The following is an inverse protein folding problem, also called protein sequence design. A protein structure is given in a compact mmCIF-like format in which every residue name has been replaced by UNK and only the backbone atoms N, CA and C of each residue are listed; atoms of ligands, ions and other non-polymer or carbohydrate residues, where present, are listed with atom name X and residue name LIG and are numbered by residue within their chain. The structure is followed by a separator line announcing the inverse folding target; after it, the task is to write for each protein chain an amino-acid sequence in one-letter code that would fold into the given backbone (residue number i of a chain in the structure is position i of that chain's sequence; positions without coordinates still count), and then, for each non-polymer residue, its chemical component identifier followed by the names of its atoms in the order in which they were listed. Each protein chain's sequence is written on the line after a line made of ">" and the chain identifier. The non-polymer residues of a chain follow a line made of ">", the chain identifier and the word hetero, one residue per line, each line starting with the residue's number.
data_IF_297519764687
#
_entry.id   IF_297519764687
#
_cell.length_a   1.000
_cell.length_b   1.000
_cell.length_c   1.000
_cell.angle_alpha   90.00
_cell.angle_beta   90.00
_cell.angle_gamma   90.00
#
_symmetry.space_group_name_H-M   'P 1'
#
loop_
_entity.id
_entity.type
_entity.pdbx_description
1 polymer ?
#
# COMPACT_ATOMS: atom_id res chain seq x y z
N UNK A 1 -14.32 -7.54 12.47
CA UNK A 1 -14.70 -6.92 11.60
C UNK A 1 -12.99 -6.30 11.61
N UNK A 2 -11.87 -6.12 11.00
CA UNK A 2 -11.18 -5.13 10.48
C UNK A 2 -11.18 -3.99 10.22
N UNK A 3 -10.63 -3.27 10.88
CA UNK A 3 -11.00 -1.56 10.58
C UNK A 3 -10.62 -1.13 9.45
N UNK A 4 -10.85 0.03 8.83
CA UNK A 4 -9.86 0.60 7.37
C UNK A 4 -8.73 0.67 7.80
N UNK A 5 -8.40 1.15 8.59
CA UNK A 5 -6.48 1.26 8.83
C UNK A 5 -5.97 -0.02 8.86
N UNK A 6 -6.23 -0.73 9.57
CA UNK A 6 -5.86 -2.56 9.58
C UNK A 6 -6.28 -2.79 7.63
N UNK A 7 -6.97 -2.43 7.03
CA UNK A 7 -7.06 -2.73 5.70
C UNK A 7 -6.04 -2.10 4.80
N UNK A 8 -5.72 -1.25 5.18
CA UNK A 8 -4.54 -0.30 4.47
C UNK A 8 -3.36 -0.90 4.91
N UNK A 9 -3.33 -0.89 6.06
CA UNK A 9 -1.69 -1.61 6.64
C UNK A 9 -1.77 -2.95 6.28
N UNK A 10 -2.49 -4.07 5.69
CA UNK A 10 -2.62 -5.25 5.57
C UNK A 10 -2.47 -5.57 3.78
N UNK A 11 -3.19 -4.72 3.39
CA UNK A 11 -2.99 -4.13 1.57
C UNK A 11 -1.88 -3.34 1.29
N UNK A 12 -0.66 -2.65 1.82
CA UNK A 12 0.29 -2.22 2.08
C UNK A 12 1.53 -3.30 2.07
N UNK A 13 1.37 -3.84 2.83
CA UNK A 13 2.29 -5.63 3.16
C UNK A 13 1.81 -6.45 2.22
N UNK A 14 0.40 -7.05 1.93
CA UNK A 14 0.31 -7.97 0.62
C UNK A 14 1.62 -7.44 -0.78
N UNK A 15 1.45 -6.13 -0.93
CA UNK A 15 1.73 -5.55 -2.32
C UNK A 15 3.37 -5.42 -2.31
N UNK A 16 4.00 -5.37 -0.94
CA UNK A 16 5.49 -5.48 -0.83
C UNK A 16 5.76 -6.65 -1.24
N UNK A 17 4.90 -7.31 -0.20
CA UNK A 17 5.64 -9.02 -0.42
C UNK A 17 5.17 -9.68 -2.13
N UNK A 18 4.11 -8.88 -2.44
CA UNK A 18 4.28 -8.97 -3.74
C UNK A 18 5.44 -8.57 -5.01
N UNK A 19 5.77 -7.26 -4.57
CA UNK A 19 6.82 -6.24 -5.23
C UNK A 19 8.40 -7.46 -5.04
N UNK A 20 8.76 -7.73 -4.01
CA UNK A 20 9.71 -8.70 -3.71
C UNK A 20 10.08 -9.47 -4.38
N UNK A 21 8.89 -10.53 -4.59
CA UNK A 21 9.10 -11.90 -5.47
C UNK A 21 7.76 -12.34 -5.73
N UNK A 22 6.83 -11.96 -5.13
CA UNK A 22 5.31 -12.23 -5.39
C UNK A 22 4.75 -12.44 -6.98
N UNK A 23 5.27 -11.08 -7.65
CA UNK A 23 5.41 -11.20 -9.14
C UNK A 23 5.74 -12.57 -9.97
N UNK A 24 6.94 -13.37 -9.68
CA UNK A 24 8.09 -13.91 -10.27
C UNK A 24 7.22 -15.24 -10.17
N UNK A 25 6.80 -15.51 -8.82
CA UNK A 25 5.90 -16.72 -8.26
C UNK A 25 4.83 -17.28 -8.75
N UNK A 26 4.21 -15.51 -8.74
CA UNK A 26 2.81 -15.61 -10.27
C UNK A 26 3.12 -15.72 -11.59
N UNK A 27 4.44 -15.76 -12.00
CA UNK A 27 4.94 -15.84 -13.55
C UNK A 27 3.80 -14.12 -14.39
N UNK A 28 3.79 -13.58 -13.44
CA UNK A 28 3.19 -12.65 -13.93
C UNK A 28 4.53 -11.62 -14.96
N UNK A 29 3.97 -11.10 -16.14
CA UNK A 29 4.72 -10.27 -16.68
C UNK A 29 5.11 -9.16 -16.26
N UNK A 30 6.09 -8.46 -16.79
CA UNK A 30 5.92 -7.01 -16.52
C UNK A 30 5.15 -5.79 -16.49
N UNK A 31 4.17 -6.19 -17.42
CA UNK A 31 2.91 -5.98 -17.97
C UNK A 31 1.65 -5.96 -16.81
N UNK A 32 1.94 -6.70 -16.34
CA UNK A 32 0.53 -7.34 -15.77
C UNK A 32 1.50 -6.94 -13.89
N UNK A 33 2.53 -7.28 -13.80
CA UNK A 33 3.26 -6.20 -13.08
C UNK A 33 2.71 -5.06 -12.69
N UNK A 34 2.82 -4.02 -13.48
CA UNK A 34 2.52 -2.68 -13.42
C UNK A 34 1.17 -2.48 -13.41
N UNK A 35 0.38 -3.30 -14.05
CA UNK A 35 -1.39 -3.10 -13.58
C UNK A 35 -1.23 -3.49 -12.23
N UNK A 36 -0.62 -4.31 -11.69
CA UNK A 36 -0.98 -5.06 -10.33
C UNK A 36 -0.81 -3.36 -9.55
N UNK A 37 0.46 -2.92 -9.71
CA UNK A 37 0.49 -1.56 -9.08
C UNK A 37 -0.31 -0.50 -9.05
N UNK A 38 -0.80 -0.33 -10.39
CA UNK A 38 -1.69 0.93 -10.70
C UNK A 38 -3.20 0.58 -9.80
N UNK A 39 -3.80 -0.95 -9.67
CA UNK A 39 -4.64 -1.52 -9.10
C UNK A 39 -4.61 -1.40 -7.97
N UNK A 40 -3.26 -1.40 -6.74
CA UNK A 40 -3.02 -1.33 -5.56
C UNK A 40 -3.03 0.27 -4.89
N UNK A 41 -2.74 1.10 -5.82
CA UNK A 41 -2.64 2.16 -5.89
C UNK A 41 -3.87 3.00 -5.75
N UNK A 42 -5.06 2.73 -6.71
CA UNK A 42 -6.22 2.91 -6.53
C UNK A 42 -6.97 2.68 -5.25
N UNK A 43 -6.48 1.54 -4.54
CA UNK A 43 -6.97 0.80 -3.40
C UNK A 43 -6.19 1.74 -2.52
N UNK A 44 -5.25 2.13 -2.15
CA UNK A 44 -4.91 3.00 -1.79
C UNK A 44 -5.41 4.37 -1.24
N UNK A 45 -5.55 5.21 -2.56
CA UNK A 45 -5.99 6.15 -2.39
C UNK A 45 -7.55 6.00 -1.84
N UNK A 46 -8.45 5.02 -2.24
CA UNK A 46 -9.37 5.16 -1.59
C UNK A 46 -9.74 4.53 -0.12
N UNK A 47 -8.58 3.97 0.40
CA UNK A 47 -8.73 3.65 1.79
C UNK A 47 -8.41 4.80 3.11
N UNK A 48 -7.52 5.88 1.79
CA UNK A 48 -7.19 7.21 2.15
C UNK A 48 -8.61 8.03 2.21
N UNK A 49 -8.97 7.97 1.43
CA UNK A 49 -10.61 8.84 1.81
C UNK A 49 -11.29 8.45 2.37
N UNK A 50 -11.49 7.20 2.75
CA UNK A 50 -12.53 6.21 3.71
C UNK A 50 -11.60 6.36 5.02
N UNK A 51 -10.46 6.71 5.59
CA UNK A 51 -9.79 7.18 6.80
C UNK A 51 -10.01 8.77 6.62
N UNK A 52 -9.70 9.38 5.79
CA UNK A 52 -9.76 10.85 5.55
C UNK A 52 -8.21 11.18 5.78
N UNK A 53 -7.93 12.28 5.02
CA UNK A 53 -6.34 12.53 5.31
C UNK A 53 -6.06 13.06 6.34
N UNK A 54 -6.72 13.61 7.54
CA UNK A 54 -6.41 14.19 8.79
C UNK A 54 -5.98 13.52 9.77
N UNK A 55 -6.12 12.07 9.39
CA UNK A 55 -5.41 10.91 10.43
C UNK A 55 -4.42 10.36 10.01
N UNK A 56 -3.69 11.20 9.34
CA UNK A 56 -2.02 10.65 8.98
C UNK A 56 -1.30 12.20 8.71
N UNK A 57 0.11 11.90 9.02
CA UNK A 57 1.18 12.58 8.99
C UNK A 57 1.23 13.51 7.61
N UNK A 58 1.81 14.53 7.03
CA UNK A 58 1.77 15.13 5.54
C UNK A 58 2.61 14.36 5.22
N UNK A 59 4.29 13.48 5.28
CA UNK A 59 4.89 12.72 4.70
C UNK A 59 4.24 12.13 4.64
N UNK A 60 3.87 11.15 5.80
CA UNK A 60 3.24 9.68 5.04
C UNK A 60 1.80 9.98 4.05
N UNK A 61 1.09 10.67 4.49
CA UNK A 61 0.05 11.23 3.07
C UNK A 61 0.56 11.37 1.80
N UNK A 62 1.54 12.33 1.65
CA UNK A 62 2.51 12.48 0.58
C UNK A 62 2.94 10.95 0.07
N UNK A 63 3.73 9.98 0.44
CA UNK A 63 4.18 9.41 0.09
C UNK A 63 3.39 8.02 -0.63
N UNK A 64 2.00 7.55 -0.09
CA UNK A 64 1.09 7.09 -0.34
C UNK A 64 0.32 7.68 -1.34
N UNK A 65 0.21 9.05 -1.58
CA UNK A 65 -1.04 9.79 -2.59
C UNK A 65 0.35 9.38 -3.86
N UNK A 66 1.61 9.70 -3.74
CA UNK A 66 2.87 9.35 -5.09
C UNK A 66 2.79 7.95 -5.63
N UNK A 67 2.42 7.44 -4.90
CA UNK A 67 2.52 5.89 -5.52
C UNK A 67 3.73 5.09 -5.16
N UNK A 68 4.40 5.71 -3.80
CA UNK A 68 5.60 4.92 -3.44
C UNK A 68 4.81 3.61 -2.78
N UNK A 69 3.90 3.73 -1.83
CA UNK A 69 3.34 2.26 -1.35
C UNK A 69 3.23 1.49 -2.14
N UNK A 70 2.09 1.55 -3.61
CA UNK A 70 2.13 0.41 -4.37
C UNK A 70 3.39 -0.13 -5.18
N UNK A 71 4.37 0.69 -5.19
CA UNK A 71 5.54 0.13 -5.60
C UNK A 71 6.79 -0.43 -4.92
N UNK A 72 6.72 -0.10 -3.36
CA UNK A 72 7.17 -0.38 -2.32
C UNK A 72 7.52 -1.91 -2.38
N UNK A 73 8.63 -2.89 -2.30
CA UNK A 73 9.09 -4.03 -2.41
C UNK A 73 9.61 -4.56 -1.19
N UNK A 74 9.68 -3.89 0.04
CA UNK A 74 10.60 -3.68 1.11
C UNK A 74 9.59 -3.58 1.88
N UNK A 75 8.21 -3.38 2.38
CA UNK A 75 7.26 -3.19 3.20
C UNK A 75 7.50 -2.34 4.34
N UNK A 76 8.51 -1.07 3.85
CA UNK A 76 8.71 -0.48 4.91
C UNK A 76 7.65 1.14 5.18
N UNK A 77 6.69 0.80 3.83
CA UNK A 77 5.61 2.24 3.78
C UNK A 77 4.33 1.30 4.52
N UNK A 78 4.44 -0.26 4.46
CA UNK A 78 3.57 -0.84 6.07
C UNK A 78 3.55 -0.60 7.12
N UNK A 79 5.25 -0.83 7.57
CA UNK A 79 5.36 -0.58 8.92
C UNK A 79 5.25 0.77 8.90
N UNK A 80 5.63 2.10 8.52
CA UNK A 80 5.61 3.16 8.59
C UNK A 80 3.94 3.73 8.99
N UNK A 81 2.89 2.85 8.35
CA UNK A 81 1.44 3.79 8.17
C UNK A 81 1.18 2.74 9.56
N UNK A 82 1.10 1.52 9.84
CA UNK A 82 1.07 0.45 10.70
C UNK A 82 1.65 1.53 12.10
N UNK A 83 2.70 1.90 12.55
CA UNK A 83 2.97 2.97 13.24
C UNK A 83 2.55 4.28 13.71
N UNK A 84 1.88 4.34 12.43
CA UNK A 84 0.85 5.73 12.73
C UNK A 84 -0.51 5.46 13.45
N UNK A 85 -0.99 4.33 12.10
CA UNK A 85 -2.67 4.64 12.33
C UNK A 85 -2.95 3.29 13.54
N UNK A 86 -2.25 2.74 13.94
CA UNK A 86 -2.95 1.23 14.59
C UNK A 86 -1.99 1.33 15.95
N UNK A 87 -2.04 2.33 16.57
CA UNK A 87 -0.83 2.30 17.98
C UNK A 87 -2.55 2.24 18.88
#
# INVERSE_FOLDING_TARGET
>A
MTTTRQRLVDHLHGIAGYNDKGYLWSRHTPAEAQANQDEAQAVILRLIDEIGAAAFSRDLLAELQSGAGARDDSGNLAEWTRRELLR
#
